data_IF_593845511164
#
_entry.id   IF_593845511164
#
_cell.length_a   1.000
_cell.length_b   1.000
_cell.length_c   1.000
_cell.angle_alpha   90.00
_cell.angle_beta   90.00
_cell.angle_gamma   90.00
#
_symmetry.space_group_name_H-M   'P 1'
#
loop_
_entity.id
_entity.type
_entity.pdbx_description
1 polymer ?
#
# COMPACT_ATOMS: atom_id res chain seq x y z
N UNK A 1 -26.32 -37.64 -2.32
CA UNK A 1 -26.05 -36.48 -1.51
C UNK A 1 -24.69 -35.67 -1.71
N UNK A 2 -24.29 -35.12 -2.51
CA UNK A 2 -23.34 -34.54 -3.06
C UNK A 2 -22.80 -33.68 -1.81
N UNK A 3 -21.26 -33.23 -1.46
CA UNK A 3 -20.88 -32.46 -0.82
C UNK A 3 -19.90 -31.61 -2.07
N UNK A 4 -20.95 -30.68 -2.34
CA UNK A 4 -20.71 -29.42 -2.85
C UNK A 4 -19.93 -28.13 -2.78
N UNK A 5 -19.17 -28.08 -1.97
CA UNK A 5 -18.57 -26.74 -1.54
C UNK A 5 -17.09 -26.69 -1.79
N UNK A 6 -17.08 -26.51 -3.13
CA UNK A 6 -15.87 -26.45 -3.74
C UNK A 6 -15.49 -24.96 -3.51
N UNK A 7 -14.76 -24.41 -2.48
CA UNK A 7 -13.77 -23.48 -1.94
C UNK A 7 -12.75 -23.62 -2.98
N UNK A 8 -12.29 -22.53 -3.80
CA UNK A 8 -11.84 -22.28 -5.17
C UNK A 8 -10.47 -21.91 -4.41
N UNK A 9 -9.47 -23.05 -3.72
CA UNK A 9 -8.08 -22.85 -3.53
C UNK A 9 -8.13 -22.26 -2.61
N UNK A 10 -7.24 -22.48 -1.52
CA UNK A 10 -6.48 -21.32 0.14
C UNK A 10 -5.83 -20.13 -0.95
N UNK A 11 -6.00 -18.66 -0.84
CA UNK A 11 -5.38 -17.84 -1.55
C UNK A 11 -3.82 -17.86 -1.77
N UNK A 12 -3.23 -18.10 -2.94
CA UNK A 12 -1.57 -18.25 -2.77
C UNK A 12 -1.05 -16.89 -3.19
N UNK A 13 0.10 -16.68 -2.94
CA UNK A 13 1.27 -15.17 -3.32
C UNK A 13 0.89 -15.06 -5.25
N UNK A 14 0.61 -14.22 -5.82
CA UNK A 14 0.07 -14.22 -7.13
C UNK A 14 -0.94 -14.33 -7.43
N UNK A 15 -1.96 -14.46 -6.41
CA UNK A 15 -3.56 -14.97 -7.19
C UNK A 15 -4.07 -13.16 -7.05
N UNK A 16 -5.04 -12.62 -7.66
CA UNK A 16 -6.15 -11.79 -7.67
C UNK A 16 -7.50 -12.20 -6.69
N UNK A 17 -7.39 -11.15 -6.00
CA UNK A 17 -8.94 -11.34 -5.46
C UNK A 17 -9.56 -9.96 -5.19
N UNK A 18 -11.10 -9.70 -4.88
CA UNK A 18 -11.35 -8.63 -4.73
C UNK A 18 -11.74 -8.27 -3.25
N UNK A 19 -11.03 -7.66 -2.51
CA UNK A 19 -11.04 -6.92 -1.31
C UNK A 19 -11.74 -6.11 -1.01
N UNK A 20 -12.28 -5.85 0.23
CA UNK A 20 -13.40 -4.83 0.85
C UNK A 20 -12.28 -4.10 1.59
N UNK A 21 -11.85 -2.72 1.10
CA UNK A 21 -11.49 -1.91 1.78
C UNK A 21 -12.22 -1.26 3.13
N UNK A 22 -11.79 -0.55 4.24
CA UNK A 22 -12.64 -0.09 5.33
C UNK A 22 -13.48 1.18 5.31
N UNK A 23 -13.44 1.64 3.41
CA UNK A 23 -14.63 2.81 3.40
C UNK A 23 -15.57 1.72 2.67
N UNK A 24 -15.51 0.85 3.09
CA UNK A 24 -17.10 -0.29 1.79
C UNK A 24 -16.42 -0.32 0.83
N UNK A 25 -15.73 0.39 -0.16
CA UNK A 25 -15.65 0.32 -1.59
C UNK A 25 -14.46 -1.39 -1.51
N UNK A 26 -14.45 -2.11 -2.85
CA UNK A 26 -14.63 -3.03 -3.24
C UNK A 26 -13.35 -2.52 -4.22
N UNK A 27 -11.80 -3.20 -4.31
CA UNK A 27 -11.18 -2.90 -4.99
C UNK A 27 -10.00 -4.79 -5.27
N UNK A 28 -10.05 -4.64 -6.80
CA UNK A 28 -9.40 -5.69 -7.32
C UNK A 28 -7.35 -5.66 -6.64
N UNK A 29 -7.16 -6.59 -5.81
CA UNK A 29 -6.00 -6.49 -5.31
C UNK A 29 -5.26 -7.81 -5.08
N UNK A 30 -3.91 -7.94 -5.88
CA UNK A 30 -3.05 -9.21 -5.84
C UNK A 30 -2.37 -9.58 -4.15
N UNK A 31 -2.21 -10.94 -4.07
CA UNK A 31 -1.96 -11.45 -2.94
C UNK A 31 -0.26 -11.60 -3.07
N UNK A 32 0.60 -10.73 -2.13
CA UNK A 32 1.93 -10.87 -2.07
C UNK A 32 2.11 -11.79 -1.07
N UNK A 33 2.01 -12.14 0.32
CA UNK A 33 2.49 -12.54 0.92
C UNK A 33 0.99 -13.32 1.92
N UNK A 34 1.27 -14.84 2.68
CA UNK A 34 0.18 -15.30 3.24
C UNK A 34 1.10 -15.44 4.54
N UNK A 35 0.38 -15.31 5.67
CA UNK A 35 0.96 -15.83 7.14
C UNK A 35 -0.58 -16.29 8.20
N UNK A 36 0.27 -17.18 9.07
CA UNK A 36 -0.55 -17.94 10.06
C UNK A 36 -0.70 -16.69 10.88
N UNK A 37 -1.76 -16.37 11.46
CA UNK A 37 -1.99 -15.83 12.98
C UNK A 37 -1.73 -16.73 14.23
N UNK A 38 -0.72 -16.36 14.65
CA UNK A 38 -0.17 -16.83 15.87
C UNK A 38 -1.44 -17.16 16.82
N UNK A 39 -1.30 -19.01 16.88
CA UNK A 39 -2.19 -18.82 18.27
C UNK A 39 -3.41 -19.58 17.62
N UNK A 40 -3.90 -19.32 16.36
CA UNK A 40 -5.34 -19.61 15.74
C UNK A 40 -5.00 -19.98 14.51
N UNK A 41 -6.25 -21.04 13.38
CA UNK A 41 -6.23 -21.71 12.30
C UNK A 41 -6.47 -20.68 11.15
N UNK A 42 -6.22 -19.30 11.23
CA UNK A 42 -6.91 -18.12 10.72
C UNK A 42 -5.50 -17.83 9.89
N UNK A 43 -5.71 -17.30 8.61
CA UNK A 43 -4.49 -16.56 8.01
C UNK A 43 -5.04 -15.17 7.84
N UNK A 44 -3.76 -14.79 7.32
CA UNK A 44 -3.58 -13.18 6.78
C UNK A 44 -2.92 -13.11 5.79
N UNK A 45 -3.39 -11.96 4.56
CA UNK A 45 -3.08 -11.88 3.22
C UNK A 45 -2.25 -10.89 3.07
N UNK A 46 -1.28 -10.25 2.50
CA UNK A 46 -0.60 -9.18 2.29
C UNK A 46 -1.08 -8.28 1.33
N UNK A 47 -1.59 -7.81 1.28
CA UNK A 47 -2.38 -7.39 -0.33
C UNK A 47 -2.25 -6.40 -1.14
N UNK A 48 -1.95 -5.78 -2.59
CA UNK A 48 -1.30 -4.82 -3.50
C UNK A 48 -3.04 -4.61 -3.99
N UNK A 49 -3.30 -3.21 -3.84
CA UNK A 49 -4.84 -2.92 -4.53
C UNK A 49 -3.96 -2.52 -5.97
N UNK A 50 -4.52 -3.25 -7.23
CA UNK A 50 -4.44 -2.69 -8.48
C UNK A 50 -5.09 -1.30 -8.93
N UNK A 51 -3.79 -0.77 -9.22
CA UNK A 51 -3.88 1.07 -9.63
C UNK A 51 -3.95 1.50 -8.57
N UNK A 52 -3.56 1.01 -7.22
CA UNK A 52 -3.38 1.79 -6.05
C UNK A 52 -1.44 1.88 -5.81
N UNK A 53 -1.25 3.10 -5.32
CA UNK A 53 0.02 3.20 -4.43
C UNK A 53 0.72 2.11 -3.38
N UNK A 54 1.82 1.24 -3.21
CA UNK A 54 1.54 0.60 -2.19
C UNK A 54 1.75 1.34 -0.71
N UNK A 55 1.47 2.77 -0.74
CA UNK A 55 1.22 2.96 0.39
C UNK A 55 -0.17 2.58 0.93
N UNK A 56 -0.70 1.57 0.11
CA UNK A 56 -1.85 1.03 0.89
C UNK A 56 -2.37 -0.35 0.89
N UNK A 57 -0.83 -0.79 0.83
CA UNK A 57 -0.46 -2.11 1.21
C UNK A 57 -1.05 -2.62 2.00
N UNK A 58 -1.23 -3.85 2.70
CA UNK A 58 -1.68 -4.26 4.35
C UNK A 58 -1.65 -5.51 4.05
N UNK A 59 -1.84 -6.39 5.77
CA UNK A 59 -2.54 -7.58 5.46
C UNK A 59 -3.69 -7.43 6.25
N UNK A 60 -4.21 -8.30 4.82
CA UNK A 60 -6.18 -8.42 4.96
C UNK A 60 -6.47 -10.07 6.39
N UNK A 61 -7.52 -9.52 6.60
CA UNK A 61 -8.03 -11.07 6.81
C UNK A 61 -8.85 -11.73 5.61
N UNK A 62 -8.95 -13.25 5.63
CA UNK A 62 -10.05 -13.95 4.83
C UNK A 62 -11.32 -13.36 4.64
N UNK A 63 -11.82 -12.98 5.91
CA UNK A 63 -13.09 -12.08 6.05
C UNK A 63 -13.27 -10.91 4.72
N UNK A 64 -12.24 -9.86 4.33
CA UNK A 64 -12.17 -9.11 3.30
C UNK A 64 -11.85 -9.59 1.92
N UNK A 65 -11.79 -10.79 1.74
CA UNK A 65 -11.60 -11.56 0.40
C UNK A 65 -12.92 -11.87 -0.24
N UNK A 66 -13.88 -10.58 -1.24
CA UNK A 66 -15.12 -11.73 -1.57
C UNK A 66 -14.24 -12.37 -2.74
N UNK A 67 -14.83 -14.14 -2.64
CA UNK A 67 -14.51 -14.81 -3.48
C UNK A 67 -15.02 -14.88 -4.52
N UNK A 68 -16.33 -14.17 -4.14
CA UNK A 68 -17.27 -13.86 -5.70
C UNK A 68 -18.24 -12.40 -5.55
N UNK A 69 -17.82 -11.08 -5.58
CA UNK A 69 -18.66 -10.14 -5.83
C UNK A 69 -19.29 -10.52 -6.36
N UNK A 70 -20.73 -10.75 -6.42
CA UNK A 70 -22.37 -10.88 -7.53
C UNK A 70 -22.43 -8.97 -8.52
N UNK A 71 -22.39 -9.10 -9.24
CA UNK A 71 -21.86 -8.41 -10.45
C UNK A 71 -22.40 -6.42 -9.64
N UNK A 72 -23.01 -6.89 -8.59
CA UNK A 72 -23.94 -5.35 -8.21
C UNK A 72 -22.76 -4.42 -7.43
N UNK A 73 -22.14 -4.83 -6.69
CA UNK A 73 -20.92 -3.85 -6.10
C UNK A 73 -19.58 -4.03 -6.74
N UNK A 74 -19.81 -3.83 -8.01
CA UNK A 74 -18.17 -3.96 -8.85
C UNK A 74 -18.16 -2.13 -9.31
N UNK A 75 -18.00 -1.38 -8.71
CA UNK A 75 -16.86 0.32 -9.32
C UNK A 75 -15.98 -0.19 -9.76
N UNK A 76 -15.68 -0.76 -10.84
CA UNK A 76 -14.50 -1.05 -11.67
C UNK A 76 -14.40 0.71 -12.10
N UNK A 77 -13.68 1.64 -11.65
CA UNK A 77 -13.48 3.00 -12.44
C UNK A 77 -12.81 2.43 -13.83
N UNK A 78 -13.67 2.72 -14.43
CA UNK A 78 -13.82 2.67 -15.90
C UNK A 78 -12.51 3.89 -16.70
N UNK A 79 -12.43 4.64 -15.71
CA UNK A 79 -12.17 6.30 -16.46
C UNK A 79 -10.64 6.19 -16.82
N UNK A 80 -9.59 5.23 -16.73
CA UNK A 80 -8.14 5.29 -16.96
C UNK A 80 -7.97 4.11 -17.81
N UNK A 81 -8.59 3.83 -18.81
CA UNK A 81 -8.15 2.56 -19.29
C UNK A 81 -8.68 2.95 -21.01
N UNK A 82 -9.90 3.50 -21.05
CA UNK A 82 -10.14 3.56 -22.30
C UNK A 82 -10.34 5.40 -23.46
N UNK A 83 -9.33 6.08 -23.02
CA UNK A 83 -9.78 7.66 -23.65
C UNK A 83 -8.52 7.69 -24.13
N UNK A 84 -7.97 6.81 -25.22
CA UNK A 84 -7.37 7.14 -26.03
C UNK A 84 -7.58 6.07 -27.41
N UNK A 85 -8.73 6.76 -28.23
CA UNK A 85 -8.36 6.74 -29.64
C UNK A 85 -9.65 6.71 -30.11
N UNK A 86 -11.09 6.52 -29.52
CA UNK A 86 -12.34 6.48 -29.98
C UNK A 86 -13.80 7.74 -30.16
N UNK A 87 -13.44 8.65 -29.74
CA UNK A 87 -14.39 9.76 -29.14
C UNK A 87 -13.74 10.72 -30.50
N UNK A 88 -13.64 11.07 -31.74
CA UNK A 88 -13.62 12.15 -32.33
C UNK A 88 -14.59 12.05 -34.16
N UNK A 89 -15.29 12.74 -34.20
CA UNK A 89 -16.25 12.87 -35.42
C UNK A 89 -15.15 12.51 -36.73
N UNK A 90 -15.82 11.80 -37.83
CA UNK A 90 -14.87 11.43 -38.78
C UNK A 90 -14.40 13.00 -39.66
N UNK A 91 -15.19 13.97 -39.00
CA UNK A 91 -14.37 15.51 -39.90
C UNK A 91 -13.35 15.89 -39.40
N UNK A 92 -13.08 15.63 -37.53
CA UNK A 92 -11.89 15.99 -36.48
C UNK A 92 -10.56 15.25 -36.94
N UNK A 93 -11.05 13.47 -37.44
CA UNK A 93 -9.54 12.99 -37.55
C UNK A 93 -9.14 13.22 -38.96
N UNK A 94 -9.61 14.07 -39.94
CA UNK A 94 -9.19 14.59 -41.11
C UNK A 94 -8.07 15.76 -41.05
N UNK A 95 -8.81 16.54 -40.07
CA UNK A 95 -7.96 18.04 -39.54
C UNK A 95 -6.54 17.07 -38.54
N UNK A 96 -7.17 16.70 -37.95
CA UNK A 96 -6.00 15.87 -36.64
C UNK A 96 -4.98 15.12 -37.53
N UNK A 97 -5.08 14.13 -38.56
CA UNK A 97 -4.17 14.00 -39.67
C UNK A 97 -3.11 14.63 -40.53
N UNK A 98 -3.67 15.77 -40.82
CA UNK A 98 -3.15 16.75 -41.65
C UNK A 98 -1.95 18.13 -40.78
N UNK A 99 -2.04 17.98 -39.56
CA UNK A 99 -1.36 18.17 -38.49
C UNK A 99 -0.26 17.53 -38.07
N UNK A 100 -0.52 16.25 -37.80
CA UNK A 100 0.88 15.32 -37.96
C UNK A 100 1.85 15.17 -38.75
N UNK A 101 1.61 15.80 -39.92
CA UNK A 101 2.46 15.39 -41.14
C UNK A 101 3.15 16.86 -41.25
N UNK A 102 3.11 17.43 -40.95
CA UNK A 102 3.96 18.99 -40.82
C UNK A 102 4.76 19.59 -40.20
N UNK A 103 4.91 19.06 -38.83
CA UNK A 103 6.12 19.29 -38.31
C UNK A 103 6.74 18.57 -37.75
N UNK A 104 7.84 18.29 -39.17
CA UNK A 104 9.00 17.45 -38.73
C UNK A 104 9.93 18.43 -37.81
N UNK A 105 9.50 18.17 -36.70
CA UNK A 105 10.58 18.38 -35.69
C UNK A 105 11.51 16.91 -34.93
N UNK A 106 12.54 17.00 -35.60
CA UNK A 106 13.25 15.88 -34.83
C UNK A 106 13.71 15.82 -33.48
N UNK A 107 13.34 15.17 -32.96
CA UNK A 107 13.09 15.01 -31.42
C UNK A 107 13.86 13.50 -31.24
N UNK A 108 15.01 13.01 -31.52
CA UNK A 108 15.58 11.75 -31.64
C UNK A 108 16.16 11.47 -30.21
N UNK A 109 15.82 12.21 -28.93
CA UNK A 109 16.28 11.76 -27.89
C UNK A 109 15.07 11.84 -27.02
N UNK A 110 14.17 10.70 -26.60
CA UNK A 110 13.28 10.06 -26.13
C UNK A 110 13.08 8.57 -26.20
N UNK A 111 13.84 7.98 -26.29
CA UNK A 111 13.72 6.47 -26.43
C UNK A 111 14.08 5.44 -25.49
N UNK A 112 14.87 5.74 -24.09
CA UNK A 112 15.59 5.12 -23.47
C UNK A 112 15.33 5.02 -22.12
N UNK A 113 14.00 5.73 -21.42
CA UNK A 113 13.64 5.16 -20.06
C UNK A 113 12.17 4.77 -20.02
N UNK A 114 11.39 4.26 -20.99
CA UNK A 114 9.94 3.26 -21.15
C UNK A 114 10.63 2.00 -21.18
N UNK A 115 11.68 1.37 -21.90
CA UNK A 115 12.33 0.12 -22.23
C UNK A 115 12.86 -0.27 -21.42
N UNK A 116 13.73 0.01 -20.29
CA UNK A 116 14.23 -0.23 -18.96
C UNK A 116 13.45 -0.25 -17.26
N UNK A 117 12.08 -0.03 -18.17
CA UNK A 117 11.34 -0.10 -16.43
C UNK A 117 10.60 -1.33 -16.59
N UNK A 118 10.44 -2.23 -16.99
CA UNK A 118 9.58 -3.19 -17.52
C UNK A 118 9.79 -4.63 -16.85
N UNK A 119 11.42 -4.70 -17.20
CA UNK A 119 12.64 -5.62 -16.37
C UNK A 119 12.52 -5.42 -15.34
N UNK A 120 12.68 -4.44 -14.76
CA UNK A 120 12.98 -3.68 -13.37
C UNK A 120 11.85 -3.94 -12.41
N UNK A 121 10.32 -3.88 -13.18
CA UNK A 121 9.64 -4.35 -12.19
C UNK A 121 8.88 -5.95 -12.26
N UNK A 122 9.59 -6.30 -12.44
CA UNK A 122 9.57 -7.87 -12.53
C UNK A 122 10.52 -8.31 -11.33
N UNK A 123 11.57 -8.27 -10.59
CA UNK A 123 12.43 -8.84 -9.97
C UNK A 123 12.27 -7.49 -8.62
N UNK A 124 11.31 -6.43 -8.75
CA UNK A 124 10.88 -5.43 -7.40
C UNK A 124 9.52 -6.43 -6.99
N UNK A 125 10.43 -7.18 -5.98
CA UNK A 125 9.65 -7.98 -4.67
C UNK A 125 9.36 -6.58 -3.18
N UNK A 126 7.75 -6.10 -3.50
CA UNK A 126 7.56 -4.99 -2.71
C UNK A 126 8.15 -6.04 -1.55
N UNK A 127 8.89 -4.91 0.14
CA UNK A 127 9.30 -5.29 0.61
C UNK A 127 8.06 -5.67 1.90
N UNK A 128 7.44 -6.36 2.54
CA UNK A 128 6.68 -6.85 3.08
C UNK A 128 6.70 -5.87 4.49
N UNK A 129 5.68 -4.84 4.79
CA UNK A 129 5.26 -4.37 5.82
C UNK A 129 4.58 -5.51 7.12
N UNK A 130 5.58 -5.20 7.96
CA UNK A 130 4.82 -6.21 9.32
C UNK A 130 4.67 -5.16 10.22
N UNK A 131 5.17 -3.94 10.65
CA UNK A 131 5.18 -2.92 11.82
C UNK A 131 3.87 -2.09 10.48
N UNK A 132 2.21 -2.58 11.34
CA UNK A 132 1.11 -2.17 10.63
C UNK A 132 1.00 -0.51 11.28
N UNK A 133 1.05 -0.46 12.72
CA UNK A 133 1.13 1.02 13.48
C UNK A 133 2.51 1.37 14.06
N UNK A 134 2.08 2.52 14.35
CA UNK A 134 2.63 2.77 15.54
C UNK A 134 1.96 3.69 16.97
N UNK A 135 2.39 3.64 17.91
CA UNK A 135 2.12 4.66 18.97
C UNK A 135 2.91 5.84 19.73
N UNK A 136 2.49 7.23 19.15
CA UNK A 136 3.69 7.79 19.66
C UNK A 136 2.65 8.94 20.04
N UNK A 137 2.88 9.51 21.53
CA UNK A 137 2.52 10.27 22.71
C UNK A 137 0.72 9.91 22.65
N UNK A 138 -0.47 10.41 22.14
CA UNK A 138 -1.84 9.88 21.90
C UNK A 138 -2.45 9.64 21.06
N UNK A 139 -1.18 9.17 19.81
CA UNK A 139 -1.72 9.19 18.37
C UNK A 139 -1.35 7.82 18.30
N UNK A 140 -2.36 6.96 17.26
CA UNK A 140 -2.07 5.38 16.73
C UNK A 140 -1.83 5.76 15.23
N UNK A 141 -1.38 5.84 14.62
CA UNK A 141 -0.27 6.04 12.98
C UNK A 141 -0.17 4.60 12.21
N UNK A 142 -0.88 4.66 11.25
CA UNK A 142 -1.23 3.90 10.59
C UNK A 142 0.04 4.25 9.31
N UNK A 143 1.37 2.72 9.29
CA UNK A 143 2.42 3.16 8.77
C UNK A 143 2.28 2.65 6.90
N UNK A 144 2.75 3.43 6.53
CA UNK A 144 2.74 3.49 4.73
C UNK A 144 3.56 2.62 4.43
N UNK A 145 4.97 2.28 4.68
CA UNK A 145 5.90 1.37 4.29
C UNK A 145 6.96 1.10 5.31
N UNK A 146 7.33 -0.11 4.48
CA UNK A 146 8.08 -1.40 5.66
C UNK A 146 9.63 -0.54 6.25
N UNK A 147 9.79 -0.67 7.08
CA UNK A 147 11.05 0.07 7.82
C UNK A 147 11.81 -1.23 8.81
N UNK A 148 12.82 -1.08 8.59
CA UNK A 148 14.09 -1.82 8.87
C UNK A 148 14.17 -1.65 10.43
N UNK A 149 13.37 -1.91 10.95
CA UNK A 149 13.66 -2.00 12.81
C UNK A 149 14.40 -3.67 12.91
N UNK A 150 15.18 -3.98 13.70
CA UNK A 150 16.04 -4.64 13.99
C UNK A 150 15.28 -5.64 14.48
N UNK A 151 15.32 -6.94 14.41
CA UNK A 151 15.38 -8.35 15.00
C UNK A 151 13.92 -8.54 15.66
N UNK A 152 13.48 -8.64 16.40
CA UNK A 152 12.17 -8.81 17.00
C UNK A 152 11.01 -7.79 16.86
N UNK A 153 11.88 -6.52 16.73
CA UNK A 153 11.03 -4.91 16.45
C UNK A 153 10.35 -5.14 15.08
N UNK A 154 10.98 -5.51 14.01
CA UNK A 154 10.70 -5.51 12.64
C UNK A 154 9.97 -6.57 12.41
N UNK A 155 9.67 -7.33 13.37
CA UNK A 155 8.32 -8.22 13.20
C UNK A 155 6.42 -7.82 13.81
N UNK A 156 6.61 -6.86 14.61
CA UNK A 156 5.80 -6.66 15.63
C UNK A 156 4.77 -5.85 14.60
N UNK A 157 3.40 -6.27 15.00
CA UNK A 157 2.40 -5.17 13.83
C UNK A 157 2.19 -3.81 14.68
N UNK A 158 2.26 -3.45 16.27
CA UNK A 158 2.29 -2.36 16.44
C UNK A 158 3.69 -1.68 17.33
N UNK A 159 4.33 -0.67 17.35
CA UNK A 159 5.30 -0.47 18.09
C UNK A 159 5.42 0.77 18.48
N UNK A 160 5.35 1.26 19.90
CA UNK A 160 5.33 2.24 20.72
C UNK A 160 6.49 2.98 20.67
N UNK A 161 6.70 4.08 20.79
CA UNK A 161 7.59 5.09 20.44
C UNK A 161 7.38 6.39 21.34
N UNK A 162 8.30 6.60 22.10
CA UNK A 162 8.13 7.87 22.97
C UNK A 162 8.54 8.78 22.30
N UNK A 163 7.72 9.68 22.40
CA UNK A 163 7.83 11.21 21.23
C UNK A 163 8.86 11.67 21.76
N UNK A 164 9.60 11.79 23.20
CA UNK A 164 10.29 13.11 23.27
C UNK A 164 11.79 12.18 22.86
N UNK A 165 12.20 10.70 23.15
CA UNK A 165 13.71 10.40 22.63
C UNK A 165 13.49 9.26 21.69
N UNK A 166 12.42 9.47 20.75
CA UNK A 166 12.10 8.41 19.80
C UNK A 166 12.47 6.73 19.95
N UNK A 167 13.02 6.78 20.93
CA UNK A 167 12.95 5.13 21.76
C UNK A 167 12.24 4.50 21.13
N UNK A 168 11.89 3.52 20.53
CA UNK A 168 10.97 2.09 20.09
C UNK A 168 10.97 1.58 21.56
N UNK A 169 9.66 0.72 21.74
CA UNK A 169 9.30 -0.84 22.59
C UNK A 169 8.60 -1.03 21.64
N UNK A 170 8.37 -2.67 21.92
CA UNK A 170 7.82 -3.32 21.63
C UNK A 170 6.39 -3.73 22.65
N UNK A 171 6.36 -3.87 23.94
CA UNK A 171 5.09 -3.73 24.58
C UNK A 171 4.91 -2.56 25.34
N UNK A 172 3.22 -2.19 25.87
CA UNK A 172 2.94 -1.29 26.22
C UNK A 172 3.74 -0.82 27.38
N UNK A 173 3.76 -2.18 28.41
CA UNK A 173 4.52 -2.10 29.84
C UNK A 173 5.61 -1.65 30.30
N UNK A 174 6.48 -1.75 29.02
CA UNK A 174 8.24 -1.21 28.80
C UNK A 174 7.65 0.45 28.10
N UNK A 175 6.65 0.50 27.20
CA UNK A 175 6.83 1.79 27.25
C UNK A 175 6.45 2.98 28.73
N UNK A 176 5.28 2.46 29.17
CA UNK A 176 4.85 3.18 29.77
C UNK A 176 5.86 3.53 31.05
N UNK A 177 6.64 2.60 31.41
CA UNK A 177 7.67 2.72 32.51
C UNK A 177 8.47 3.56 31.81
N UNK A 178 9.08 3.44 30.56
CA UNK A 178 9.98 4.69 29.67
C UNK A 178 9.31 5.50 30.24
N UNK A 179 8.28 6.31 29.79
CA UNK A 179 7.46 7.31 30.35
C UNK A 179 7.49 8.11 31.19
N UNK A 180 7.82 7.11 32.35
CA UNK A 180 7.57 7.53 33.89
C UNK A 180 9.07 7.70 34.05
N UNK A 181 10.43 7.05 33.28
CA UNK A 181 11.44 7.66 33.85
C UNK A 181 12.26 8.38 32.63
N UNK A 182 11.56 8.50 31.65
CA UNK A 182 12.11 9.65 30.82
C UNK A 182 12.47 10.41 31.16
N UNK A 183 13.98 11.28 30.72
CA UNK A 183 14.22 12.16 31.23
C UNK A 183 14.17 13.37 30.14
N UNK A 184 13.99 12.92 28.99
CA UNK A 184 14.00 14.24 27.59
C UNK A 184 12.87 14.26 27.45
N UNK A 185 12.06 15.44 27.62
CA UNK A 185 11.39 16.54 26.94
C UNK A 185 11.05 17.40 26.00
N UNK A 186 12.13 17.32 25.31
CA UNK A 186 12.34 18.39 24.17
C UNK A 186 13.80 17.04 23.15
N UNK A 187 13.29 17.25 21.76
CA UNK A 187 14.27 17.01 20.84
C UNK A 187 16.21 17.16 21.34
N UNK A 188 16.90 16.04 21.52
CA UNK A 188 18.08 16.44 21.53
C UNK A 188 18.77 17.37 20.83
N UNK A 189 19.97 17.91 21.01
CA UNK A 189 20.51 18.91 20.08
C UNK A 189 20.40 20.32 20.51
N UNK A 190 20.86 21.28 19.92
CA UNK A 190 21.09 23.15 19.89
C UNK A 190 19.86 23.45 19.26
N UNK A 191 18.84 24.18 20.18
CA UNK A 191 17.95 24.93 19.66
C UNK A 191 18.25 26.35 18.52
N UNK A 192 18.42 25.57 17.31
CA UNK A 192 18.92 26.96 16.31
C UNK A 192 17.71 27.39 16.15
N UNK A 193 16.08 27.82 16.29
CA UNK A 193 15.33 28.37 16.06
C UNK A 193 14.20 28.23 17.32
N UNK A 194 13.38 29.64 17.58
CA UNK A 194 12.33 29.37 18.39
C UNK A 194 11.12 30.72 18.05
N UNK A 195 9.68 30.04 17.72
CA UNK A 195 8.68 31.11 17.54
C UNK A 195 7.75 30.78 18.81
N UNK A 196 7.06 31.50 18.99
CA UNK A 196 5.76 31.44 19.83
C UNK A 196 4.81 30.36 19.09
N UNK A 197 4.73 30.05 17.95
CA UNK A 197 3.76 29.23 17.05
C UNK A 197 4.30 27.86 17.25
N UNK A 198 5.46 27.50 17.71
CA UNK A 198 6.32 26.13 17.06
C UNK A 198 7.04 25.23 18.16
N UNK A 199 6.38 25.32 19.06
CA UNK A 199 7.27 24.48 20.70
C UNK A 199 8.28 23.68 20.46
#
# INVERSE_FOLDING_TARGET
MEPDSNIPNSPKPGDTFFVRMNNGIIHAAEILETRAVDGTDQQEYFVHYLNFDHRNDQWISENRLSGNASNEQMEITNEQLNDSTNSLTSRKRARLKRRLNDDSIDFSHESSLETVDQNARKDYKPSVKYIEKIWIGQYEIDCWYHSPFPDEYGKQRLLYICEHCMKYMRLKTTYCRHLAECPLRRAPGTEIYRDSKIG
#
